data_IF_019146211575
#
_entry.id   IF_019146211575
#
_cell.length_a   1.000
_cell.length_b   1.000
_cell.length_c   1.000
_cell.angle_alpha   90.00
_cell.angle_beta   90.00
_cell.angle_gamma   90.00
#
_symmetry.space_group_name_H-M   'P 1'
#
loop_
_entity.id
_entity.type
_entity.pdbx_description
1 polymer ?
#
# COMPACT_ATOMS: atom_id res chain seq x y z
N UNK A 1 -1.05 8.62 -40.46
CA UNK A 1 -0.01 7.18 -39.93
C UNK A 1 0.29 7.77 -38.75
N UNK A 2 -0.17 7.10 -37.61
CA UNK A 2 0.28 6.93 -36.20
C UNK A 2 -0.67 6.87 -35.08
N UNK A 3 -0.73 5.52 -35.85
CA UNK A 3 -1.66 4.35 -34.18
C UNK A 3 -0.47 4.30 -33.28
N UNK A 4 -0.69 4.99 -32.27
CA UNK A 4 0.25 5.07 -30.96
C UNK A 4 -0.38 3.60 -30.44
N UNK A 5 0.67 2.35 -30.48
CA UNK A 5 0.18 1.21 -29.93
C UNK A 5 0.06 1.20 -28.77
N UNK A 6 -0.81 1.24 -27.80
CA UNK A 6 -1.13 1.37 -26.59
C UNK A 6 -0.28 0.34 -25.59
N UNK A 7 0.82 0.66 -25.18
CA UNK A 7 1.55 0.10 -24.49
C UNK A 7 0.77 -0.98 -23.35
N UNK A 8 0.42 -2.52 -23.72
CA UNK A 8 0.39 -2.77 -22.33
C UNK A 8 0.77 -2.81 -21.13
N UNK A 9 0.38 -2.16 -20.32
CA UNK A 9 1.16 -1.95 -19.08
C UNK A 9 0.81 -3.57 -18.00
N UNK A 10 0.85 -4.58 -17.82
CA UNK A 10 0.90 -5.46 -16.82
C UNK A 10 0.99 -4.61 -15.48
N UNK A 11 -0.15 -4.02 -15.24
CA UNK A 11 -0.22 -3.39 -13.98
C UNK A 11 -0.53 -4.96 -13.12
N UNK A 12 0.35 -4.72 -11.73
CA UNK A 12 -0.22 -5.27 -10.35
C UNK A 12 -1.03 -4.53 -9.74
N UNK A 13 -2.28 -5.52 -9.25
CA UNK A 13 -2.76 -4.98 -8.11
C UNK A 13 -2.51 -6.18 -7.17
N UNK A 14 -3.17 -5.57 -5.67
CA UNK A 14 -2.51 -5.95 -4.28
C UNK A 14 -4.45 -6.38 -4.25
N UNK A 15 -4.49 -8.06 -4.14
CA UNK A 15 -5.57 -8.74 -3.36
C UNK A 15 -5.22 -8.96 -2.14
N UNK A 16 -6.36 -8.91 -1.07
CA UNK A 16 -6.92 -9.44 0.24
C UNK A 16 -6.78 -10.46 -0.21
N UNK A 17 -6.58 -11.92 0.70
CA UNK A 17 -7.06 -12.79 0.68
C UNK A 17 -7.16 -13.74 2.01
N UNK A 18 -8.43 -14.03 2.19
CA UNK A 18 -8.60 -14.43 3.91
C UNK A 18 -9.62 -15.75 3.40
N UNK A 19 -9.44 -16.57 4.51
CA UNK A 19 -9.73 -18.17 4.48
C UNK A 19 -11.29 -17.94 5.27
N UNK A 20 -12.14 -18.40 4.69
CA UNK A 20 -13.27 -18.64 5.42
C UNK A 20 -13.85 -20.39 5.45
N UNK A 21 -15.14 -20.41 6.55
CA UNK A 21 -15.33 -21.47 6.85
C UNK A 21 -16.10 -22.69 5.66
N UNK A 22 -15.95 -21.75 4.46
CA UNK A 22 -16.55 -22.67 3.15
C UNK A 22 -15.35 -22.50 2.43
N UNK A 23 -14.41 -21.97 2.40
CA UNK A 23 -13.15 -21.36 0.85
C UNK A 23 -12.38 -20.47 1.36
N UNK A 24 -12.68 -19.53 0.74
CA UNK A 24 -11.96 -18.51 0.46
C UNK A 24 -12.24 -17.21 -0.39
N UNK A 25 -12.26 -15.58 0.45
CA UNK A 25 -12.62 -14.83 -0.24
C UNK A 25 -11.35 -13.92 -0.76
N UNK A 26 -11.77 -13.42 -1.94
CA UNK A 26 -10.40 -12.31 -2.34
C UNK A 26 -11.40 -11.27 -2.83
N UNK A 27 -10.65 -10.08 -2.09
CA UNK A 27 -10.76 -8.88 -2.20
C UNK A 27 -9.63 -7.82 -2.92
N UNK A 28 -10.05 -6.73 -3.99
CA UNK A 28 -9.56 -5.98 -4.21
C UNK A 28 -8.83 -4.65 -3.46
N UNK A 29 -7.32 -4.42 -2.89
CA UNK A 29 -7.63 -3.57 -2.16
C UNK A 29 -7.61 -2.05 -3.04
N UNK A 30 -8.84 -0.88 -2.11
CA UNK A 30 -8.87 -0.13 -2.74
C UNK A 30 -10.34 0.26 -3.53
N UNK A 31 -10.62 -0.98 -3.93
CA UNK A 31 -12.19 -1.21 -4.27
C UNK A 31 -13.04 -2.64 -3.60
N UNK A 32 -13.57 -1.92 -2.45
CA UNK A 32 -14.45 -3.13 -1.39
C UNK A 32 -15.57 -3.96 -2.10
N UNK A 33 -16.25 -2.95 -3.33
CA UNK A 33 -17.06 -4.01 -4.17
C UNK A 33 -16.53 -4.87 -5.44
N UNK A 34 -15.15 -4.90 -4.62
CA UNK A 34 -14.91 -5.64 -6.30
C UNK A 34 -14.11 -6.88 -5.32
N UNK A 35 -14.85 -7.96 -5.12
CA UNK A 35 -14.31 -9.42 -4.30
C UNK A 35 -15.28 -10.47 -4.87
N UNK A 36 -14.90 -11.28 -4.47
CA UNK A 36 -14.88 -12.92 -5.22
C UNK A 36 -14.76 -14.32 -3.93
N UNK A 37 -15.44 -14.99 -3.79
CA UNK A 37 -15.44 -16.45 -3.21
C UNK A 37 -14.69 -17.31 -4.30
N UNK A 38 -14.14 -18.25 -3.52
CA UNK A 38 -13.85 -20.19 -3.99
C UNK A 38 -13.85 -20.41 -2.99
N UNK A 39 -14.07 -22.01 -3.64
CA UNK A 39 -13.61 -22.95 -2.95
C UNK A 39 -12.32 -23.14 -2.42
N UNK A 40 -11.25 -23.16 -3.31
CA UNK A 40 -9.79 -22.87 -3.42
C UNK A 40 -9.19 -21.66 -3.30
N UNK A 41 -8.12 -21.47 -3.07
CA UNK A 41 -7.27 -20.61 -3.24
C UNK A 41 -7.45 -19.56 -4.20
N UNK A 42 -7.10 -20.75 -5.60
CA UNK A 42 -6.78 -20.60 -6.96
C UNK A 42 -8.60 -20.05 -7.38
N UNK A 43 -9.22 -20.53 -7.48
CA UNK A 43 -10.66 -20.38 -7.29
C UNK A 43 -11.35 -18.90 -7.00
N UNK A 44 -10.29 -18.41 -5.71
CA UNK A 44 -10.94 -17.23 -5.29
C UNK A 44 -10.51 -16.38 -6.47
N UNK A 45 -9.00 -16.62 -6.41
CA UNK A 45 -8.19 -15.27 -7.10
C UNK A 45 -8.79 -15.46 -8.33
N UNK A 46 -8.76 -16.36 -9.34
CA UNK A 46 -9.62 -16.57 -10.77
C UNK A 46 -11.16 -15.86 -10.85
N UNK A 47 -11.82 -15.87 -9.57
CA UNK A 47 -13.06 -15.51 -9.47
C UNK A 47 -12.76 -13.86 -9.42
N UNK A 48 -11.96 -13.35 -8.71
CA UNK A 48 -11.66 -12.23 -8.54
C UNK A 48 -11.49 -10.91 -9.32
N UNK A 49 -10.45 -11.53 -10.49
CA UNK A 49 -10.25 -11.72 -11.61
C UNK A 49 -10.56 -11.29 -12.80
N UNK A 50 -11.98 -12.24 -12.93
CA UNK A 50 -13.01 -11.84 -13.68
C UNK A 50 -13.48 -10.74 -13.01
N UNK A 51 -13.89 -10.29 -11.97
CA UNK A 51 -14.97 -9.63 -11.19
C UNK A 51 -14.14 -7.97 -11.88
N UNK A 52 -12.45 -8.29 -11.31
CA UNK A 52 -12.54 -7.47 -12.18
C UNK A 52 -11.88 -6.60 -13.48
N UNK A 53 -11.75 -7.36 -14.36
CA UNK A 53 -11.63 -7.34 -15.86
C UNK A 53 -13.27 -7.05 -15.89
N UNK A 54 -14.25 -7.40 -15.73
CA UNK A 54 -15.70 -6.92 -15.71
C UNK A 54 -16.25 -5.87 -15.45
N UNK A 55 -15.19 -5.18 -14.02
CA UNK A 55 -15.64 -3.93 -13.68
C UNK A 55 -14.80 -2.73 -14.65
N UNK A 56 -13.63 -3.10 -15.09
CA UNK A 56 -12.93 -2.41 -16.08
C UNK A 56 -13.13 -2.27 -17.46
N UNK A 57 -14.03 -3.27 -17.66
CA UNK A 57 -14.63 -3.26 -19.23
C UNK A 57 -15.66 -2.00 -19.39
N UNK A 58 -16.78 -1.45 -18.07
CA UNK A 58 -17.73 -0.40 -18.13
C UNK A 58 -16.80 0.85 -17.07
N UNK A 59 -15.77 0.89 -16.44
CA UNK A 59 -15.38 1.83 -15.86
C UNK A 59 -14.10 2.72 -16.48
N UNK A 60 -14.70 3.93 -15.95
CA UNK A 60 -13.49 4.90 -16.33
C UNK A 60 -13.10 5.61 -15.17
N UNK A 61 -11.66 5.61 -15.00
CA UNK A 61 -11.01 6.55 -14.02
C UNK A 61 -11.22 8.11 -14.56
N UNK A 62 -11.72 8.55 -13.75
CA UNK A 62 -12.25 10.43 -13.87
C UNK A 62 -11.15 10.88 -12.78
N UNK A 63 -10.55 11.85 -13.15
CA UNK A 63 -10.41 12.91 -12.00
C UNK A 63 -10.95 14.14 -12.36
N UNK A 64 -11.41 14.54 -11.04
CA UNK A 64 -12.19 15.47 -10.54
C UNK A 64 -11.46 16.85 -9.81
N UNK A 65 -11.29 17.56 -10.40
CA UNK A 65 -10.66 18.93 -9.68
C UNK A 65 -10.76 19.34 -8.33
N UNK A 66 -10.56 19.63 -7.29
CA UNK A 66 -10.79 19.63 -6.05
C UNK A 66 -10.60 21.26 -5.82
N UNK A 67 -11.40 22.07 -5.72
CA UNK A 67 -11.12 23.18 -5.13
C UNK A 67 -10.51 23.48 -3.68
N UNK A 68 -9.09 23.64 -4.11
CA UNK A 68 -7.54 23.89 -3.89
C UNK A 68 -7.49 23.10 -2.16
N UNK A 69 -7.33 21.69 -2.16
CA UNK A 69 -6.68 21.79 -1.04
C UNK A 69 -5.70 22.85 -0.81
N UNK A 70 -5.47 23.87 0.47
CA UNK A 70 -4.39 24.84 0.02
C UNK A 70 -3.33 24.08 0.78
N UNK A 71 -2.07 23.26 0.59
CA UNK A 71 -1.07 23.71 0.84
C UNK A 71 -0.65 24.80 1.55
N UNK A 72 -0.72 25.88 0.73
CA UNK A 72 -0.19 27.13 1.53
C UNK A 72 -0.50 27.06 2.62
N UNK A 73 -1.54 26.24 3.52
CA UNK A 73 -1.90 26.49 5.05
C UNK A 73 -1.50 25.94 5.84
N UNK A 74 -0.09 25.05 5.12
CA UNK A 74 0.45 24.41 6.43
C UNK A 74 1.95 24.51 6.00
N UNK A 75 1.86 25.53 5.36
CA UNK A 75 3.37 26.01 4.98
C UNK A 75 3.79 26.89 6.76
N UNK A 76 4.65 26.79 7.03
CA UNK A 76 5.05 27.14 8.35
C UNK A 76 4.35 26.56 9.58
N UNK A 77 3.26 26.16 9.75
CA UNK A 77 2.20 25.69 10.48
C UNK A 77 2.85 25.35 11.92
N UNK A 78 3.99 25.06 11.86
CA UNK A 78 5.25 25.17 13.29
C UNK A 78 6.18 26.14 13.60
N UNK A 79 6.26 27.16 12.83
CA UNK A 79 6.95 28.33 12.57
C UNK A 79 7.36 28.64 13.60
N UNK A 80 6.36 29.32 14.81
CA UNK A 80 6.50 29.49 16.05
C UNK A 80 5.97 28.82 17.33
N UNK A 81 5.60 27.59 17.01
CA UNK A 81 5.37 26.78 17.92
C UNK A 81 6.26 26.55 19.11
N UNK A 82 6.18 27.02 20.20
CA UNK A 82 7.06 26.84 21.59
C UNK A 82 7.53 26.07 21.68
N UNK A 83 6.72 25.15 21.40
CA UNK A 83 7.21 23.23 21.66
C UNK A 83 8.03 22.74 20.65
N UNK A 84 7.89 23.30 19.72
CA UNK A 84 8.87 22.62 18.21
C UNK A 84 10.23 22.18 18.99
N UNK A 85 10.78 22.85 19.66
CA UNK A 85 12.36 22.60 20.04
C UNK A 85 12.07 21.02 20.81
N UNK A 86 11.38 21.11 21.62
CA UNK A 86 10.78 20.04 22.29
C UNK A 86 10.92 19.04 21.85
N UNK A 87 9.66 18.66 20.56
CA UNK A 87 9.14 18.33 19.67
C UNK A 87 9.79 17.27 18.58
N UNK A 88 11.05 18.33 18.34
CA UNK A 88 12.36 18.06 17.70
C UNK A 88 13.27 16.82 18.03
N UNK A 89 13.76 17.35 19.88
CA UNK A 89 14.83 16.75 20.26
C UNK A 89 13.90 15.49 20.83
N UNK A 90 12.85 15.21 21.14
CA UNK A 90 11.87 13.85 21.15
C UNK A 90 11.66 12.96 20.31
N UNK A 91 11.74 13.50 19.01
CA UNK A 91 12.06 12.95 17.33
C UNK A 91 13.30 12.97 17.02
N UNK A 92 14.31 13.14 17.47
CA UNK A 92 15.26 12.78 17.26
C UNK A 92 16.06 11.54 18.55
N UNK A 93 15.71 11.74 19.49
CA UNK A 93 15.67 10.04 20.19
C UNK A 93 15.39 9.19 19.72
N UNK A 94 13.69 9.21 19.34
CA UNK A 94 13.17 8.27 18.97
C UNK A 94 13.82 7.74 17.84
N UNK A 95 14.41 8.38 16.55
CA UNK A 95 15.15 7.76 15.79
C UNK A 95 16.25 7.09 15.97
N UNK A 96 17.09 7.67 16.89
CA UNK A 96 18.05 7.20 17.39
C UNK A 96 17.81 5.63 18.18
N UNK A 97 17.19 5.57 18.97
CA UNK A 97 16.77 4.41 19.54
C UNK A 97 16.00 3.43 18.44
N UNK A 98 15.37 3.75 17.49
CA UNK A 98 14.65 2.85 16.31
C UNK A 98 15.63 2.43 15.35
N UNK A 99 17.00 3.58 14.92
CA UNK A 99 18.12 3.06 14.03
C UNK A 99 19.23 1.79 14.87
N UNK A 100 19.37 2.67 16.27
CA UNK A 100 20.14 1.34 17.10
C UNK A 100 19.24 -0.10 16.72
N UNK A 101 18.27 -0.60 17.34
CA UNK A 101 17.26 -1.23 17.39
C UNK A 101 17.39 -2.22 15.70
N UNK A 102 17.36 -1.42 14.58
CA UNK A 102 17.67 -2.33 13.59
C UNK A 102 18.87 -2.26 13.26
N UNK A 103 20.21 -1.81 13.42
CA UNK A 103 21.26 -2.09 13.02
C UNK A 103 21.37 -3.45 14.48
N UNK A 104 21.17 -3.50 15.89
CA UNK A 104 21.56 -4.70 16.15
C UNK A 104 20.73 -5.72 15.81
N UNK A 105 19.71 -5.58 15.17
CA UNK A 105 18.84 -6.78 14.02
C UNK A 105 19.53 -7.08 12.97
N UNK A 106 20.32 -6.53 12.32
CA UNK A 106 21.35 -6.43 11.19
C UNK A 106 22.64 -7.31 11.44
N UNK A 107 23.32 -7.16 12.77
CA UNK A 107 24.25 -7.48 12.97
C UNK A 107 23.91 -9.03 13.28
N UNK A 108 23.06 -9.26 14.05
CA UNK A 108 22.54 -10.69 14.30
C UNK A 108 22.17 -11.38 13.80
N UNK A 109 21.82 -10.71 12.12
CA UNK A 109 21.21 -11.73 10.96
C UNK A 109 22.60 -12.19 10.25
N UNK A 110 23.66 -11.67 10.43
CA UNK A 110 24.76 -11.52 9.62
C UNK A 110 25.59 -12.30 10.65
N UNK A 111 25.40 -12.80 11.79
CA UNK A 111 26.48 -13.70 12.34
C UNK A 111 26.02 -14.97 11.39
N UNK A 112 27.16 -16.35 11.03
CA UNK A 112 26.96 -17.30 10.49
C UNK A 112 26.59 -18.18 11.05
N UNK A 113 25.39 -18.36 10.92
CA UNK A 113 24.73 -19.87 11.61
C UNK A 113 25.77 -21.22 11.56
N UNK A 114 25.80 -20.80 12.83
CA UNK A 114 27.11 -22.11 13.32
C UNK A 114 26.31 -23.32 13.26
N UNK A 115 26.09 -24.19 12.23
CA UNK A 115 25.81 -25.53 12.23
C UNK A 115 27.32 -26.33 12.46
N UNK A 116 27.03 -26.92 14.18
CA UNK A 116 27.64 -27.74 14.17
C UNK A 116 27.17 -29.08 14.99
#
# INVERSE_FOLDING_TARGET
>A
MATTMEKDHMGTISILLEREINGFRASVLGLPDCQAQGVTREDALSNVQKALSKRLESAEVVTIPLDSFSLPKLAGLFKDDPQWNEFQAAMASYRQEVDAELEAEYLQSDQPSSVA
#
